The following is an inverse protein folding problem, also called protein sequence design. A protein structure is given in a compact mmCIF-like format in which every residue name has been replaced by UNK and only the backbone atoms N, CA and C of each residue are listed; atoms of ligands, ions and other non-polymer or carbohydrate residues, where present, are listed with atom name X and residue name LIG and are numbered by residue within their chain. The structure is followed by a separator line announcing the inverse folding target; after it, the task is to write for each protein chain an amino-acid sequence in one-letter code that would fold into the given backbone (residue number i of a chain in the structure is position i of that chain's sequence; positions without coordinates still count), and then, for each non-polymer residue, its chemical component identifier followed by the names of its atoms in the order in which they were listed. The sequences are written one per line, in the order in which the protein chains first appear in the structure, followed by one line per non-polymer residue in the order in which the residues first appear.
data_IF_488079614562
#
_entry.id   IF_488079614562
#
_cell.length_a   1.000
_cell.length_b   1.000
_cell.length_c   1.000
_cell.angle_alpha   90.00
_cell.angle_beta   90.00
_cell.angle_gamma   90.00
#
_symmetry.space_group_name_H-M   'P 1'
#
loop_
_entity.id
_entity.type
_entity.pdbx_description
1 polymer ?
#
# COMPACT_ATOMS: atom_id res chain seq x y z
N UNK A 1 -4.03 -44.48 -34.56
CA UNK A 1 -4.49 -44.71 -32.94
C UNK A 1 -5.40 -43.26 -33.02
N UNK A 2 -6.72 -43.96 -32.49
CA UNK A 2 -7.77 -42.27 -32.18
C UNK A 2 -7.28 -42.33 -30.83
N UNK A 3 -6.75 -40.62 -30.56
CA UNK A 3 -6.65 -40.23 -29.22
C UNK A 3 -8.38 -40.52 -27.82
N UNK A 4 -8.63 -41.29 -27.01
CA UNK A 4 -9.64 -41.61 -26.45
C UNK A 4 -10.28 -40.12 -26.43
N UNK A 5 -11.53 -39.52 -27.14
CA UNK A 5 -12.32 -38.66 -26.90
C UNK A 5 -12.20 -38.68 -24.97
N UNK A 6 -12.48 -38.72 -24.45
CA UNK A 6 -12.56 -38.85 -22.83
C UNK A 6 -11.04 -38.22 -22.72
N UNK A 7 -9.95 -38.28 -23.00
CA UNK A 7 -8.88 -37.89 -22.39
C UNK A 7 -8.84 -36.34 -22.65
N UNK A 8 -9.27 -35.73 -24.13
CA UNK A 8 -9.30 -34.48 -24.36
C UNK A 8 -9.96 -33.59 -23.20
N UNK A 9 -11.11 -34.24 -23.24
CA UNK A 9 -12.39 -33.63 -22.57
C UNK A 9 -12.00 -33.68 -20.80
N UNK A 10 -11.47 -34.70 -20.22
CA UNK A 10 -10.94 -34.57 -18.92
C UNK A 10 -9.74 -33.26 -18.66
N UNK A 11 -8.42 -33.12 -19.93
CA UNK A 11 -7.76 -32.12 -20.00
C UNK A 11 -8.75 -30.90 -20.19
N UNK A 12 -9.43 -30.68 -20.46
CA UNK A 12 -10.49 -29.30 -20.59
C UNK A 12 -10.93 -29.07 -19.55
N UNK A 13 -11.49 -30.44 -18.61
CA UNK A 13 -12.28 -29.78 -17.16
C UNK A 13 -10.86 -29.18 -16.35
N UNK A 14 -10.12 -29.86 -16.26
CA UNK A 14 -8.43 -29.99 -15.58
C UNK A 14 -8.40 -28.25 -15.90
N UNK A 15 -8.10 -28.06 -16.99
CA UNK A 15 -7.68 -26.35 -16.97
C UNK A 15 -9.22 -25.75 -16.89
N UNK A 16 -10.37 -26.15 -16.90
CA UNK A 16 -11.29 -24.62 -16.45
C UNK A 16 -11.48 -24.82 -14.96
N UNK A 17 -10.75 -26.34 -14.14
CA UNK A 17 -10.92 -26.42 -12.96
C UNK A 17 -9.82 -25.46 -12.68
N UNK A 18 -8.68 -25.47 -13.09
CA UNK A 18 -7.51 -24.63 -12.92
C UNK A 18 -7.63 -22.78 -13.14
N UNK A 19 -8.97 -22.84 -14.07
CA UNK A 19 -8.65 -21.41 -14.19
C UNK A 19 -9.42 -20.95 -12.80
N UNK A 20 -10.94 -21.64 -12.60
CA UNK A 20 -11.25 -21.03 -11.61
C UNK A 20 -10.63 -21.21 -10.22
N UNK A 21 -9.61 -21.80 -9.74
CA UNK A 21 -8.80 -21.84 -8.60
C UNK A 21 -7.80 -20.42 -8.35
N UNK A 22 -7.63 -20.46 -9.66
CA UNK A 22 -6.66 -18.95 -10.00
C UNK A 22 -7.33 -17.82 -9.87
N UNK A 23 -9.03 -17.63 -9.94
CA UNK A 23 -9.89 -16.48 -10.28
C UNK A 23 -10.09 -16.49 -8.59
N UNK A 24 -10.64 -17.48 -7.76
CA UNK A 24 -10.38 -17.83 -6.57
C UNK A 24 -9.44 -17.08 -5.66
N UNK A 25 -8.92 -17.37 -6.01
CA UNK A 25 -6.91 -16.91 -5.28
C UNK A 25 -6.91 -15.41 -5.63
N UNK A 26 -7.43 -15.05 -6.88
CA UNK A 26 -6.92 -13.59 -7.11
C UNK A 26 -7.97 -13.01 -6.60
N UNK A 27 -9.38 -12.94 -6.06
CA UNK A 27 -10.63 -12.65 -5.75
C UNK A 27 -10.22 -12.39 -4.29
N UNK A 28 -9.67 -13.63 -3.52
CA UNK A 28 -9.23 -13.54 -2.01
C UNK A 28 -8.33 -12.37 -1.53
N UNK A 29 -6.89 -12.86 -2.22
CA UNK A 29 -6.38 -11.94 -2.74
C UNK A 29 -6.38 -10.64 -2.47
N UNK A 30 -7.39 -9.80 -3.50
CA UNK A 30 -7.72 -8.61 -3.30
C UNK A 30 -8.83 -8.40 -2.55
N UNK A 31 -9.50 -8.64 -2.08
CA UNK A 31 -10.35 -8.56 -0.68
C UNK A 31 -9.50 -8.65 0.67
N UNK A 32 -8.74 -9.50 0.44
CA UNK A 32 -7.31 -9.20 1.95
C UNK A 32 -6.61 -8.17 1.96
N UNK A 33 -6.46 -7.48 0.40
CA UNK A 33 -5.57 -6.27 0.49
C UNK A 33 -6.22 -5.15 0.44
N UNK A 34 -7.19 -5.05 0.27
CA UNK A 34 -8.84 -4.39 0.81
C UNK A 34 -8.40 -3.78 2.33
N UNK A 35 -9.06 -5.01 3.46
CA UNK A 35 -8.68 -5.60 4.69
C UNK A 35 -7.98 -4.95 4.86
N UNK A 36 -6.69 -5.66 4.70
CA UNK A 36 -5.63 -4.99 5.15
C UNK A 36 -5.28 -3.09 4.93
N UNK A 37 -5.49 -2.63 3.64
CA UNK A 37 -5.88 -0.81 3.71
C UNK A 37 -6.75 -0.61 4.84
N UNK A 38 -7.82 -0.69 4.42
CA UNK A 38 -9.10 -0.31 5.66
C UNK A 38 -8.61 -0.45 7.22
N UNK A 39 -7.70 -1.48 7.59
CA UNK A 39 -7.51 -1.46 8.73
C UNK A 39 -6.32 -0.57 9.15
N UNK A 40 -4.80 -0.23 7.97
CA UNK A 40 -3.94 0.91 7.94
C UNK A 40 -4.84 2.16 7.89
N UNK A 41 -5.68 2.27 7.54
CA UNK A 41 -6.90 3.63 7.87
C UNK A 41 -7.40 4.09 8.55
N UNK A 42 -7.78 2.91 9.71
CA UNK A 42 -8.07 3.24 11.13
C UNK A 42 -7.23 3.49 12.10
N UNK A 43 -6.07 2.83 11.75
CA UNK A 43 -4.96 2.61 12.29
C UNK A 43 -4.45 4.43 12.40
N UNK A 44 -3.94 5.16 11.47
CA UNK A 44 -4.04 6.78 10.87
C UNK A 44 -4.83 7.10 11.28
N UNK A 45 -6.07 7.37 11.33
CA UNK A 45 -6.92 8.14 12.21
C UNK A 45 -6.87 7.70 13.79
N UNK A 46 -6.60 6.48 14.29
CA UNK A 46 -6.13 6.14 15.23
C UNK A 46 -4.89 7.17 15.73
N UNK A 47 -3.87 7.19 15.27
CA UNK A 47 -2.82 7.83 15.46
C UNK A 47 -2.99 9.30 15.60
N UNK A 48 -3.79 10.08 14.45
CA UNK A 48 -3.84 11.42 14.30
C UNK A 48 -4.85 12.15 15.72
N UNK A 49 -5.73 11.08 15.86
CA UNK A 49 -6.44 11.16 17.30
C UNK A 49 -5.62 11.49 18.33
N UNK A 50 -4.49 10.31 18.56
CA UNK A 50 -3.74 9.89 19.90
C UNK A 50 -3.01 11.84 19.83
N UNK A 51 -2.24 12.13 18.52
CA UNK A 51 -1.28 12.99 18.30
C UNK A 51 -1.99 14.54 18.82
N UNK A 52 -3.42 14.64 17.97
CA UNK A 52 -4.51 16.02 18.75
C UNK A 52 -4.55 15.49 20.02
N UNK A 53 -4.69 14.79 20.68
CA UNK A 53 -5.33 14.86 22.16
C UNK A 53 -4.46 15.32 23.37
N UNK A 54 -2.75 14.21 22.37
CA UNK A 54 -1.73 14.93 23.82
C UNK A 54 -0.47 15.89 23.11
N UNK A 55 -1.31 16.61 21.60
CA UNK A 55 -0.35 17.06 21.12
C UNK A 55 0.91 17.19 20.63
N UNK A 56 0.75 16.12 20.46
CA UNK A 56 2.52 15.10 19.49
C UNK A 56 3.17 15.93 18.48
N UNK A 57 4.53 16.69 19.01
CA UNK A 57 5.13 17.38 17.74
C UNK A 57 5.96 16.13 17.31
N UNK A 58 6.78 16.77 16.19
CA UNK A 58 7.93 16.42 16.03
C UNK A 58 9.19 16.25 16.82
N UNK A 59 9.02 17.48 17.24
CA UNK A 59 9.87 17.55 18.74
C UNK A 59 9.89 16.67 19.57
N UNK A 60 8.53 15.78 20.20
CA UNK A 60 8.46 14.78 20.76
C UNK A 60 9.18 13.92 20.74
N UNK A 61 8.91 13.49 19.45
CA UNK A 61 9.34 12.09 19.06
C UNK A 61 10.94 11.83 18.47
N UNK A 62 11.17 13.36 18.07
CA UNK A 62 12.67 13.43 18.18
C UNK A 62 13.47 13.18 19.11
N UNK A 63 13.25 13.38 20.25
CA UNK A 63 13.27 13.87 21.88
C UNK A 63 13.84 12.06 21.78
N UNK A 64 13.03 11.09 21.75
CA UNK A 64 13.28 9.55 22.06
C UNK A 64 14.19 8.57 21.17
N UNK A 65 14.82 10.06 20.30
CA UNK A 65 16.68 9.51 19.84
C UNK A 65 17.51 9.90 20.24
N UNK A 66 18.92 9.22 19.93
CA UNK A 66 19.63 9.71 20.73
C UNK A 66 20.39 10.96 19.09
N UNK A 67 20.51 12.07 19.81
CA UNK A 67 20.87 13.30 19.24
C UNK A 67 21.06 13.37 17.62
N UNK A 68 22.07 12.58 17.37
CA UNK A 68 23.15 12.15 16.68
C UNK A 68 22.14 11.17 15.23
N UNK A 69 21.31 10.16 16.06
CA UNK A 69 20.18 9.81 14.91
C UNK A 69 19.06 10.78 14.93
N UNK A 70 18.54 11.71 15.51
CA UNK A 70 17.43 12.50 15.28
C UNK A 70 17.83 13.71 14.45
N UNK A 71 19.38 14.34 13.94
CA UNK A 71 19.52 15.45 13.09
C UNK A 71 19.59 14.58 11.49
N UNK A 72 20.69 12.83 11.61
CA UNK A 72 20.67 12.81 10.23
C UNK A 72 19.44 12.47 9.75
N UNK A 73 18.21 11.87 10.57
CA UNK A 73 16.90 11.09 9.97
C UNK A 73 16.36 12.29 9.11
N UNK A 74 16.16 13.69 10.15
CA UNK A 74 15.59 14.78 9.37
C UNK A 74 16.65 15.71 8.26
N UNK A 75 17.74 15.52 8.47
CA UNK A 75 18.33 16.13 7.02
C UNK A 75 17.73 15.12 5.83
N UNK A 76 17.54 13.46 5.91
CA UNK A 76 17.17 12.56 5.08
C UNK A 76 16.25 13.06 4.19
N UNK A 77 15.15 13.48 5.42
CA UNK A 77 13.54 13.36 4.88
C UNK A 77 13.63 15.13 4.51
N UNK A 78 14.75 15.91 4.89
CA UNK A 78 14.32 16.92 3.64
C UNK A 78 14.96 16.91 2.39
N UNK A 79 16.34 16.28 2.56
CA UNK A 79 16.90 15.81 0.73
C UNK A 79 15.93 15.43 -0.09
N UNK A 80 14.95 14.55 0.50
CA UNK A 80 14.09 13.58 -0.38
C UNK A 80 12.91 14.26 -0.57
N UNK A 81 12.60 15.54 0.13
CA UNK A 81 11.71 16.26 0.13
C UNK A 81 11.90 17.16 -1.26
N UNK A 82 12.89 17.62 -1.17
CA UNK A 82 13.93 18.71 -2.11
C UNK A 82 14.18 18.22 -3.20
N UNK A 83 14.40 16.58 -3.35
CA UNK A 83 14.73 15.52 -4.38
C UNK A 83 13.41 15.52 -5.48
N UNK A 84 12.20 15.34 -4.47
CA UNK A 84 10.87 15.49 -4.99
C UNK A 84 10.45 16.52 -6.39
N UNK A 85 10.18 17.19 -7.44
CA UNK A 85 10.07 17.76 -8.14
C UNK A 85 8.39 18.38 -7.47
N UNK A 86 8.22 19.08 -6.83
CA UNK A 86 6.93 20.19 -6.15
C UNK A 86 6.18 20.16 -7.62
N UNK A 87 5.31 19.37 -7.85
CA UNK A 87 4.23 19.47 -8.97
C UNK A 87 3.64 20.69 -8.54
N UNK A 88 4.35 21.62 -9.77
CA UNK A 88 3.71 22.83 -10.18
C UNK A 88 2.40 22.98 -10.34
N UNK A 89 1.76 23.39 -9.16
CA UNK A 89 0.30 24.13 -9.50
C UNK A 89 -0.25 25.09 -10.57
N UNK A 90 -0.49 24.40 -11.73
CA UNK A 90 -1.06 25.35 -12.61
C UNK A 90 -1.37 26.88 -12.53
N UNK A 91 -0.54 27.63 -12.60
CA UNK A 91 -1.67 29.08 -12.53
C UNK A 91 -2.81 29.01 -13.34
N UNK A 92 -4.06 29.34 -12.52
CA UNK A 92 -5.18 29.80 -13.03
C UNK A 92 -5.07 31.01 -14.07
N UNK A 93 -5.05 30.67 -15.56
CA UNK A 93 -5.16 31.68 -16.34
C UNK A 93 -6.29 32.51 -16.26
N UNK A 94 -6.49 34.00 -15.55
CA UNK A 94 -7.75 34.95 -15.37
C UNK A 94 -7.03 35.68 -16.33
N UNK A 95 -8.68 35.56 -17.11
CA UNK A 95 -8.86 36.74 -18.66
C UNK A 95 -7.96 36.19 -20.14
#
# INVERSE_FOLDING_TARGET
MTLPKDAFRRFQEELAALDKQIEDRSTKKKTAKQAAMSAMERARQEFLALQAHYKLSIADVVSFFPEEEGIAYLQGLIAQAEAKPRRGRKPKADK
#
